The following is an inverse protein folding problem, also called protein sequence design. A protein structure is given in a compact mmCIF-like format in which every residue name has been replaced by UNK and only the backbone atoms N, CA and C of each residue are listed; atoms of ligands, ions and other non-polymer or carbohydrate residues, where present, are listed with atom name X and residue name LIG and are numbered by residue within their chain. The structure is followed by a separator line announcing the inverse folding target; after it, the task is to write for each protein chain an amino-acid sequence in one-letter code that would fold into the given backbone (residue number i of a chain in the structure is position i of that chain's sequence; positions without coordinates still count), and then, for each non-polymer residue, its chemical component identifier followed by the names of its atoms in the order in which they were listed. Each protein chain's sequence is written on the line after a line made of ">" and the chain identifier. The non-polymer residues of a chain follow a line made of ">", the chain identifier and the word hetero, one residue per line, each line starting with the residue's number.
data_IF_824365327835
#
_entry.id   IF_824365327835
#
_cell.length_a   1.000
_cell.length_b   1.000
_cell.length_c   1.000
_cell.angle_alpha   90.00
_cell.angle_beta   90.00
_cell.angle_gamma   90.00
#
_symmetry.space_group_name_H-M   'P 1'
#
loop_
_entity.id
_entity.type
_entity.pdbx_description
1 polymer ?
#
# COMPACT_ATOMS: atom_id res chain seq x y z
N UNK A 1 18.28 -11.93 -40.56
CA UNK A 1 18.52 -11.78 -39.39
C UNK A 1 18.82 -12.66 -38.91
N UNK A 2 19.83 -12.74 -37.70
CA UNK A 2 21.02 -14.18 -37.83
C UNK A 2 20.43 -14.70 -36.28
N UNK A 3 20.02 -15.42 -35.99
CA UNK A 3 20.26 -16.65 -34.82
C UNK A 3 20.38 -16.19 -33.51
N UNK A 4 21.44 -14.94 -33.50
CA UNK A 4 22.24 -14.88 -32.20
C UNK A 4 21.55 -13.52 -32.17
N UNK A 5 21.21 -12.82 -32.92
CA UNK A 5 20.22 -11.68 -32.93
C UNK A 5 18.87 -12.08 -32.22
N UNK A 6 18.69 -12.76 -32.41
CA UNK A 6 17.04 -13.28 -32.11
C UNK A 6 17.11 -13.91 -30.64
N UNK A 7 17.88 -14.98 -30.47
CA UNK A 7 18.62 -15.01 -29.07
C UNK A 7 18.38 -13.80 -28.00
N UNK A 8 19.08 -13.04 -28.78
CA UNK A 8 19.45 -11.67 -27.54
C UNK A 8 18.58 -11.01 -27.10
N UNK A 9 17.13 -10.17 -28.76
CA UNK A 9 16.09 -10.13 -28.56
C UNK A 9 15.17 -10.73 -27.42
N UNK A 10 15.00 -11.85 -27.15
CA UNK A 10 14.54 -13.09 -26.16
C UNK A 10 14.85 -12.30 -24.44
N UNK A 11 16.48 -12.65 -25.14
CA UNK A 11 16.75 -12.34 -23.09
C UNK A 11 16.26 -11.41 -22.86
N UNK A 12 16.42 -9.82 -23.65
CA UNK A 12 16.05 -8.49 -23.22
C UNK A 12 14.63 -8.11 -22.75
N UNK A 13 13.72 -9.06 -23.29
CA UNK A 13 12.42 -9.14 -23.43
C UNK A 13 11.96 -10.10 -22.01
N UNK A 14 12.66 -10.68 -21.39
CA UNK A 14 12.55 -11.27 -20.33
C UNK A 14 12.42 -10.66 -19.05
N UNK A 15 14.20 -9.97 -19.44
CA UNK A 15 14.77 -8.95 -18.44
C UNK A 15 13.81 -7.38 -17.82
N UNK A 16 12.90 -7.20 -19.31
CA UNK A 16 12.06 -6.30 -18.97
C UNK A 16 10.88 -6.33 -18.66
N UNK A 17 10.58 -8.01 -18.87
CA UNK A 17 8.97 -8.51 -18.12
C UNK A 17 9.21 -8.78 -16.81
N UNK A 18 10.57 -9.29 -16.00
CA UNK A 18 11.08 -9.32 -14.65
C UNK A 18 11.13 -8.02 -14.00
N UNK A 19 11.81 -7.31 -14.34
CA UNK A 19 11.92 -5.72 -13.95
C UNK A 19 10.49 -4.87 -14.00
N UNK A 20 9.22 -4.76 -14.90
CA UNK A 20 7.98 -4.49 -14.74
C UNK A 20 7.04 -5.11 -13.68
N UNK A 21 7.47 -6.60 -13.40
CA UNK A 21 7.03 -7.44 -12.44
C UNK A 21 7.01 -7.09 -11.17
N UNK A 22 8.85 -7.12 -10.62
CA UNK A 22 9.40 -6.52 -9.63
C UNK A 22 8.78 -5.40 -9.02
N UNK A 23 8.36 -3.74 -9.87
CA UNK A 23 8.12 -2.53 -10.02
C UNK A 23 6.86 -2.59 -9.60
N UNK A 24 6.25 -3.68 -9.92
CA UNK A 24 4.36 -3.46 -9.55
C UNK A 24 4.16 -4.28 -8.37
N UNK A 25 5.25 -5.41 -7.73
CA UNK A 25 5.30 -5.57 -6.65
C UNK A 25 5.45 -5.10 -5.85
N UNK A 26 6.63 -3.98 -5.81
CA UNK A 26 7.08 -3.14 -5.04
C UNK A 26 6.14 -1.80 -4.87
N UNK A 27 5.37 -1.18 -6.02
CA UNK A 27 4.13 -0.17 -6.03
C UNK A 27 3.33 -0.93 -4.91
N UNK A 28 2.91 -2.04 -4.91
CA UNK A 28 1.54 -3.33 -4.49
C UNK A 28 2.05 -2.90 -2.71
N UNK A 29 2.95 -3.05 -2.74
CA UNK A 29 3.64 -3.38 -1.24
C UNK A 29 3.64 -1.90 -0.61
N UNK A 30 4.19 -0.77 -1.37
CA UNK A 30 4.39 0.52 -0.67
C UNK A 30 2.96 0.96 -0.59
N UNK A 31 1.72 0.85 -1.07
CA UNK A 31 0.42 0.63 -1.22
C UNK A 31 -0.05 0.08 -0.06
N UNK A 32 -0.29 -1.18 0.19
CA UNK A 32 -0.33 -2.03 1.68
C UNK A 32 0.12 -1.08 3.02
N UNK A 33 1.75 -1.10 2.37
CA UNK A 33 2.47 0.08 3.64
C UNK A 33 1.00 1.49 4.27
N UNK A 34 1.24 2.31 3.16
CA UNK A 34 0.08 3.23 3.35
C UNK A 34 -1.12 2.79 3.59
N UNK A 35 -2.10 1.67 3.63
CA UNK A 35 -3.19 1.16 4.09
C UNK A 35 -2.98 1.33 5.59
N UNK A 36 -1.74 0.68 5.98
CA UNK A 36 -1.40 0.38 7.44
C UNK A 36 -1.42 1.43 8.20
N UNK A 37 -0.68 2.51 7.55
CA UNK A 37 -0.18 3.78 8.20
C UNK A 37 -1.16 4.77 8.37
N UNK A 38 -2.65 4.54 7.85
CA UNK A 38 -3.38 5.40 7.25
C UNK A 38 -4.31 4.99 8.50
N UNK A 39 -4.35 3.00 9.06
CA UNK A 39 -5.67 2.79 9.87
C UNK A 39 -4.80 3.14 11.01
N UNK A 40 -3.60 3.10 11.09
CA UNK A 40 -2.76 3.55 12.24
C UNK A 40 -2.96 5.30 12.67
N UNK A 41 -2.93 5.95 11.89
CA UNK A 41 -3.23 7.14 11.84
C UNK A 41 -4.60 7.87 12.45
N UNK A 42 -5.57 7.19 11.68
CA UNK A 42 -6.96 7.40 12.27
C UNK A 42 -7.45 6.68 13.99
N UNK A 43 -6.67 5.57 13.93
CA UNK A 43 -6.79 5.04 15.26
C UNK A 43 -5.81 5.88 16.51
N UNK A 44 -4.80 6.67 16.21
CA UNK A 44 -4.24 7.48 16.98
C UNK A 44 -5.05 9.16 17.31
N UNK A 45 -5.86 9.32 15.99
CA UNK A 45 -6.24 10.65 15.90
C UNK A 45 -7.89 10.36 16.58
N UNK A 46 -8.68 8.96 16.94
CA UNK A 46 -9.50 9.13 17.57
C UNK A 46 -8.83 8.98 19.09
N UNK A 47 -8.08 8.41 19.70
CA UNK A 47 -7.65 8.26 20.86
C UNK A 47 -7.46 9.55 21.07
N UNK A 48 -6.75 10.68 20.52
CA UNK A 48 -7.23 12.02 21.04
C UNK A 48 -8.30 12.97 21.25
N UNK A 49 -9.43 12.17 20.74
CA UNK A 49 -10.84 12.67 21.22
C UNK A 49 -11.25 11.91 23.10
N UNK A 50 -11.25 12.70 23.84
CA UNK A 50 -12.03 12.45 25.07
C UNK A 50 -13.11 11.57 25.02
N UNK A 51 -13.38 10.14 25.57
CA UNK A 51 -14.67 9.21 25.26
C UNK A 51 -15.56 10.01 26.63
N UNK A 52 -15.83 10.99 26.55
CA UNK A 52 -16.99 11.34 27.08
C UNK A 52 -18.27 11.61 26.70
N UNK A 53 -18.60 10.36 25.88
CA UNK A 53 -19.85 9.68 25.53
C UNK A 53 -20.70 9.17 26.18
N UNK A 54 -22.07 9.52 26.57
CA UNK A 54 -23.05 8.90 26.77
C UNK A 54 -23.53 7.31 26.86
N UNK A 55 -22.75 7.01 25.79
CA UNK A 55 -22.62 5.67 25.61
C UNK A 55 -21.63 4.72 25.49
N UNK A 56 -21.87 3.59 26.36
CA UNK A 56 -21.07 2.44 26.89
C UNK A 56 -20.19 1.95 25.17
N UNK A 57 -19.16 2.38 25.46
CA UNK A 57 -18.18 1.60 24.05
C UNK A 57 -17.97 0.26 24.91
N UNK A 58 -18.64 -1.00 24.82
CA UNK A 58 -18.48 -2.27 24.61
C UNK A 58 -16.81 -3.32 23.27
N UNK A 59 -16.93 -3.99 23.66
CA UNK A 59 -15.81 -4.67 22.73
C UNK A 59 -16.65 -4.84 21.20
N UNK A 60 -18.01 -5.34 21.00
CA UNK A 60 -18.28 -5.50 19.87
C UNK A 60 -18.33 -4.18 18.99
N UNK A 61 -18.27 -2.72 19.56
CA UNK A 61 -18.46 -1.76 18.82
C UNK A 61 -16.62 -1.79 18.63
N UNK A 62 -16.10 -1.70 19.55
CA UNK A 62 -14.73 -1.66 19.30
C UNK A 62 -14.17 -2.50 18.12
N UNK A 63 -14.66 -3.67 18.10
CA UNK A 63 -14.21 -5.03 17.35
C UNK A 63 -14.84 -4.69 15.55
N UNK A 64 -16.03 -3.44 15.69
CA UNK A 64 -17.22 -3.33 14.14
C UNK A 64 -15.74 -2.06 13.95
N UNK A 65 -15.80 -1.15 14.60
CA UNK A 65 -15.14 0.00 14.15
C UNK A 65 -13.58 -0.42 13.87
N UNK A 66 -12.81 -1.39 13.85
CA UNK A 66 -11.33 -2.20 13.81
C UNK A 66 -11.50 -2.50 12.47
N UNK A 67 -12.61 -3.10 12.31
CA UNK A 67 -12.71 -3.63 10.59
C UNK A 67 -13.18 -2.51 10.27
N UNK A 68 -13.95 -1.88 10.32
CA UNK A 68 -14.44 -0.20 9.44
C UNK A 68 -13.24 0.29 9.12
N UNK A 69 -12.47 0.84 10.72
CA UNK A 69 -11.02 1.64 9.74
C UNK A 69 -9.89 1.16 8.54
N UNK A 70 -10.14 -0.27 9.03
CA UNK A 70 -9.13 -1.43 8.13
C UNK A 70 -9.75 -1.20 6.56
N UNK A 71 -10.78 -1.30 7.02
CA UNK A 71 -11.58 -1.09 5.10
C UNK A 71 -11.44 -0.11 4.26
N UNK A 72 -11.75 1.14 5.29
CA UNK A 72 -11.60 2.56 5.04
C UNK A 72 -9.76 2.79 4.90
N UNK A 73 -9.39 2.16 5.42
CA UNK A 73 -7.64 2.82 5.32
C UNK A 73 -7.02 1.92 3.91
N UNK A 74 -7.83 0.59 3.57
CA UNK A 74 -7.43 -0.02 2.59
C UNK A 74 -7.84 0.73 0.92
N UNK A 75 -9.05 1.22 1.01
CA UNK A 75 -9.62 1.89 -0.20
C UNK A 75 -9.38 3.61 0.12
N UNK A 76 -8.91 3.93 0.61
CA UNK A 76 -8.09 5.36 1.38
C UNK A 76 -6.62 5.74 0.40
N UNK A 77 -5.73 4.22 0.66
CA UNK A 77 -4.81 3.72 -0.02
C UNK A 77 -4.56 3.40 -1.60
N UNK A 78 -5.71 2.84 -2.01
CA UNK A 78 -5.81 2.87 -3.40
C UNK A 78 -5.81 4.27 -3.76
N UNK A 79 -6.81 5.31 -3.37
CA UNK A 79 -7.17 6.26 -3.86
C UNK A 79 -5.88 7.07 -4.49
N UNK A 80 -4.80 7.24 -3.39
CA UNK A 80 -3.27 7.25 -3.53
C UNK A 80 -3.24 9.00 -3.25
N UNK A 81 -4.15 9.39 -2.43
CA UNK A 81 -4.45 10.64 -1.70
C UNK A 81 -3.91 11.31 -1.07
N UNK A 82 -2.92 10.35 -0.60
CA UNK A 82 -1.90 10.77 0.73
C UNK A 82 -0.77 11.05 -0.11
N UNK A 83 -0.34 10.40 -1.29
CA UNK A 83 1.39 10.32 -1.90
C UNK A 83 1.66 9.87 -1.17
N UNK A 84 1.84 9.01 -0.16
CA UNK A 84 3.01 8.48 0.77
C UNK A 84 3.61 6.95 0.42
N UNK A 85 2.81 6.20 -0.19
CA UNK A 85 3.37 4.86 -1.02
C UNK A 85 3.85 5.21 -2.54
N UNK A 86 3.90 6.62 -3.32
CA UNK A 86 4.38 6.72 -3.97
C UNK A 86 5.75 7.54 -3.37
N UNK A 87 6.09 8.17 -2.58
CA UNK A 87 7.10 8.59 -2.09
C UNK A 87 8.09 7.45 -1.99
N UNK A 88 7.58 6.67 -0.78
CA UNK A 88 8.48 5.24 -0.55
C UNK A 88 9.04 4.68 -1.97
N UNK A 89 7.81 4.74 -2.94
CA UNK A 89 8.56 3.49 -4.26
C UNK A 89 9.10 4.61 -5.12
N UNK A 90 9.22 5.64 -5.38
CA UNK A 90 10.40 6.87 -5.54
C UNK A 90 11.90 6.59 -4.86
N UNK A 91 11.42 6.37 -3.56
CA UNK A 91 13.15 6.24 -3.05
C UNK A 91 13.23 4.50 -3.05
N UNK A 92 12.65 3.50 -2.95
CA UNK A 92 12.75 2.05 -2.97
C UNK A 92 13.22 1.45 -4.32
N UNK A 93 12.58 2.16 -5.40
CA UNK A 93 13.31 1.62 -6.36
C UNK A 93 14.21 2.55 -7.40
N UNK A 94 14.85 3.20 -6.47
CA UNK A 94 16.45 3.32 -7.12
C UNK A 94 17.17 2.33 -6.50
N UNK A 95 17.32 1.21 -5.20
CA UNK A 95 17.65 0.46 -4.87
C UNK A 95 16.87 -0.86 -5.40
N UNK A 96 16.29 -1.25 -5.98
CA UNK A 96 15.66 -2.40 -6.54
C UNK A 96 15.56 -1.92 -8.57
#
# INVERSE_FOLDING_TARGET
>A
MDIITDKTQFLLQNDAVKKSAASKELKKACQQFESIFINYLLQKMRETVPKNGFFEQGLSFDIVQSMHDQALAEELSKSGNLGLAEQIYSQMSKYV
#
